data_IF_160113134669
#
_entry.id   IF_160113134669
#
_cell.length_a   1.000
_cell.length_b   1.000
_cell.length_c   1.000
_cell.angle_alpha   90.00
_cell.angle_beta   90.00
_cell.angle_gamma   90.00
#
_symmetry.space_group_name_H-M   'P 1'
#
loop_
_entity.id
_entity.type
_entity.pdbx_description
1 polymer ?
#
# COMPACT_ATOMS: atom_id res chain seq x y z
N UNK A 1 78.17 13.15 -30.60
CA UNK A 1 77.35 12.58 -31.20
C UNK A 1 75.83 11.67 -30.41
N UNK A 2 74.90 12.38 -29.54
CA UNK A 2 73.79 12.07 -28.44
C UNK A 2 73.19 11.49 -29.47
N UNK A 3 73.03 10.47 -29.48
CA UNK A 3 71.25 9.95 -29.81
C UNK A 3 70.38 10.03 -28.39
N UNK A 4 69.38 10.36 -28.60
CA UNK A 4 68.68 10.62 -27.47
C UNK A 4 67.45 10.11 -27.68
N UNK A 5 67.31 8.54 -27.10
CA UNK A 5 66.08 7.86 -26.97
C UNK A 5 64.91 8.48 -26.15
N UNK A 6 63.81 8.90 -26.66
CA UNK A 6 62.48 9.17 -26.23
C UNK A 6 62.03 8.31 -25.57
N UNK A 7 61.63 7.67 -24.13
CA UNK A 7 60.46 6.66 -23.94
C UNK A 7 59.50 7.59 -24.15
N UNK A 8 58.46 6.76 -24.35
CA UNK A 8 57.22 7.12 -24.54
C UNK A 8 56.57 6.48 -23.33
N UNK A 9 55.90 6.85 -22.54
CA UNK A 9 55.48 6.46 -21.37
C UNK A 9 53.73 6.50 -21.82
N UNK A 10 53.36 5.23 -22.12
CA UNK A 10 52.14 4.99 -22.18
C UNK A 10 50.60 4.83 -21.22
N UNK A 11 49.98 5.80 -20.59
CA UNK A 11 49.42 5.53 -19.89
C UNK A 11 48.08 5.05 -20.25
N UNK A 12 47.54 4.15 -19.77
CA UNK A 12 46.91 3.82 -19.96
C UNK A 12 45.37 4.07 -18.55
N UNK A 13 44.73 4.91 -19.12
CA UNK A 13 43.70 5.08 -18.24
C UNK A 13 42.88 4.03 -17.84
N UNK A 14 43.01 3.12 -16.73
CA UNK A 14 41.57 2.38 -16.59
C UNK A 14 40.16 2.87 -16.32
N UNK A 15 39.47 2.99 -17.03
CA UNK A 15 37.88 3.44 -16.87
C UNK A 15 37.31 2.66 -15.96
N UNK A 16 37.09 2.89 -15.34
CA UNK A 16 36.32 2.13 -13.54
C UNK A 16 34.67 2.51 -14.18
N UNK A 17 34.33 1.97 -15.44
CA UNK A 17 33.20 2.04 -15.44
C UNK A 17 31.94 1.82 -13.99
N UNK A 18 31.70 2.47 -13.43
CA UNK A 18 30.89 2.07 -12.25
C UNK A 18 29.76 1.94 -12.65
N UNK A 19 29.31 0.52 -13.12
CA UNK A 19 27.96 0.20 -13.52
C UNK A 19 27.07 -0.27 -12.15
N UNK A 20 26.21 0.71 -12.38
CA UNK A 20 24.82 1.12 -11.39
C UNK A 20 23.88 -0.27 -12.06
N UNK A 21 23.57 -1.12 -11.35
CA UNK A 21 23.11 -1.89 -11.02
C UNK A 21 21.68 -1.34 -10.79
N UNK A 22 21.02 -1.18 -11.42
CA UNK A 22 19.69 -1.08 -10.94
C UNK A 22 18.76 -2.02 -10.74
N UNK A 23 19.12 -2.87 -9.84
CA UNK A 23 18.00 -3.89 -9.60
C UNK A 23 16.56 -3.31 -9.61
N UNK A 24 15.49 -3.03 -10.65
CA UNK A 24 14.40 -1.94 -10.04
C UNK A 24 13.62 -3.13 -9.19
N UNK A 25 14.11 -2.68 -7.97
CA UNK A 25 13.11 -2.78 -6.86
C UNK A 25 11.87 -2.52 -7.14
N UNK A 26 10.57 -3.00 -7.25
CA UNK A 26 9.80 -2.17 -7.20
C UNK A 26 8.61 -1.54 -6.22
N UNK A 27 9.15 -0.16 -6.00
CA UNK A 27 8.82 0.83 -4.89
C UNK A 27 6.98 0.14 -4.74
N UNK A 28 7.25 -0.15 -3.56
CA UNK A 28 6.06 -0.23 -2.68
C UNK A 28 5.11 0.92 -3.24
N UNK A 29 3.97 0.72 -3.49
CA UNK A 29 3.04 2.26 -3.44
C UNK A 29 2.16 1.66 -1.92
N UNK A 30 2.08 2.58 -1.56
CA UNK A 30 0.72 1.99 -0.72
C UNK A 30 -0.39 2.41 -0.78
N UNK A 31 -1.35 1.26 -0.90
CA UNK A 31 -2.72 0.86 -1.56
C UNK A 31 -3.59 2.18 -0.97
N UNK A 32 -3.20 2.82 0.43
CA UNK A 32 -4.07 4.00 0.96
C UNK A 32 -3.03 5.30 1.07
N UNK A 33 -4.15 6.39 1.35
CA UNK A 33 -3.14 7.62 1.33
C UNK A 33 -3.84 8.42 2.41
N UNK A 34 -3.04 9.11 3.21
CA UNK A 34 -3.92 10.47 4.27
C UNK A 34 -4.16 11.66 3.78
N UNK A 35 -5.32 11.95 3.99
CA UNK A 35 -6.56 12.64 3.20
C UNK A 35 -6.76 13.62 4.58
N UNK A 36 -6.14 14.91 4.77
CA UNK A 36 -6.63 15.62 5.96
C UNK A 36 -6.38 14.31 7.22
N UNK A 37 -5.64 14.01 7.66
CA UNK A 37 -4.83 12.71 8.46
C UNK A 37 -5.92 11.62 8.95
N UNK A 38 -6.84 11.27 7.61
CA UNK A 38 -8.08 10.23 7.58
C UNK A 38 -7.51 9.18 6.48
N UNK A 39 -7.35 7.82 6.67
CA UNK A 39 -6.87 7.10 5.93
C UNK A 39 -8.38 7.13 5.06
N UNK A 40 -7.61 6.99 3.75
CA UNK A 40 -8.91 7.11 2.47
C UNK A 40 -7.89 6.21 1.17
N UNK A 41 -8.81 5.64 0.19
CA UNK A 41 -8.43 5.31 -0.97
C UNK A 41 -7.76 6.22 -1.89
N UNK A 42 -7.08 5.95 -2.56
CA UNK A 42 -6.39 7.19 -3.64
C UNK A 42 -7.16 7.91 -4.48
N UNK A 43 -8.57 7.52 -4.54
CA UNK A 43 -9.95 8.38 -5.17
C UNK A 43 -10.19 9.26 -4.25
N UNK A 44 -10.35 9.23 -2.21
CA UNK A 44 -10.05 10.24 -1.44
C UNK A 44 -10.95 9.79 -0.96
N UNK A 45 -11.86 8.25 -0.94
CA UNK A 45 -13.33 7.80 -0.26
C UNK A 45 -12.59 7.37 1.08
N UNK A 46 -12.81 7.67 2.04
CA UNK A 46 -12.70 7.26 3.76
C UNK A 46 -12.49 5.68 3.75
N UNK A 47 -11.69 5.31 4.33
CA UNK A 47 -11.61 4.11 5.08
C UNK A 47 -12.18 3.75 6.36
N UNK A 48 -12.40 2.45 6.25
CA UNK A 48 -13.03 2.24 7.81
C UNK A 48 -12.49 0.90 8.27
N UNK A 49 -12.47 0.90 10.10
CA UNK A 49 -12.43 -0.40 10.59
C UNK A 49 -13.65 -0.90 10.80
N UNK A 50 -13.55 -2.32 11.05
CA UNK A 50 -14.86 -3.01 12.07
C UNK A 50 -14.42 -3.85 13.13
N UNK A 51 -14.93 -2.98 14.09
CA UNK A 51 -14.60 -3.84 15.84
C UNK A 51 -15.08 -5.04 15.84
N UNK A 52 -15.63 -5.77 15.07
CA UNK A 52 -16.42 -7.32 15.21
C UNK A 52 -15.09 -7.51 14.56
N UNK A 53 -14.44 -7.80 13.85
CA UNK A 53 -12.76 -8.04 12.52
C UNK A 53 -11.88 -8.29 14.22
N UNK A 54 -11.05 -9.83 14.25
CA UNK A 54 -10.12 -9.55 15.54
C UNK A 54 -8.94 -9.22 14.32
N UNK A 55 -8.11 -8.38 15.31
CA UNK A 55 -7.18 -7.87 14.45
C UNK A 55 -5.98 -9.35 14.25
N UNK A 56 -5.02 -8.75 13.13
CA UNK A 56 -4.14 -10.17 12.93
C UNK A 56 -4.90 -10.98 12.49
N UNK A 57 -6.01 -11.79 12.15
CA UNK A 57 -6.65 -12.66 12.24
C UNK A 57 -6.33 -12.91 10.51
N UNK A 58 -6.02 -12.70 9.87
CA UNK A 58 -6.54 -12.29 7.98
C UNK A 58 -7.85 -12.99 7.65
N UNK A 59 -8.84 -12.42 8.82
CA UNK A 59 -10.08 -12.64 8.17
C UNK A 59 -10.59 -11.56 8.36
N UNK A 60 -12.16 -11.67 7.78
CA UNK A 60 -13.09 -10.81 7.80
C UNK A 60 -14.81 -11.65 8.22
N UNK A 61 -15.05 -10.59 9.19
CA UNK A 61 -16.27 -11.09 9.64
C UNK A 61 -17.62 -10.32 8.83
N UNK A 62 -17.13 -9.19 8.05
CA UNK A 62 -18.50 -8.46 7.25
C UNK A 62 -18.28 -8.62 6.37
N UNK A 63 -19.65 -9.64 5.96
CA UNK A 63 -20.13 -11.07 5.08
C UNK A 63 -21.47 -10.44 4.35
N UNK A 64 -21.99 -10.99 3.29
CA UNK A 64 -23.54 -11.20 2.60
C UNK A 64 -23.74 -9.38 2.38
N UNK A 65 -24.97 -9.19 3.49
CA UNK A 65 -25.64 -7.58 3.32
C UNK A 65 -24.57 -7.21 4.03
N UNK A 66 -23.67 -7.41 5.28
CA UNK A 66 -22.70 -6.33 5.63
C UNK A 66 -21.74 -5.88 4.30
N UNK A 67 -21.47 -6.96 3.78
CA UNK A 67 -20.43 -6.47 2.91
C UNK A 67 -20.84 -5.45 1.74
N UNK A 68 -22.31 -5.60 1.49
CA UNK A 68 -23.09 -4.46 0.35
C UNK A 68 -23.27 -3.42 1.11
N UNK A 69 -23.46 -2.89 2.31
CA UNK A 69 -23.47 -1.56 2.79
C UNK A 69 -21.84 -1.03 3.72
N UNK A 70 -20.82 -1.91 3.54
CA UNK A 70 -19.54 -1.98 3.68
C UNK A 70 -18.49 -2.65 2.67
N UNK A 71 -18.71 -2.12 1.59
CA UNK A 71 -17.68 -2.69 0.81
C UNK A 71 -16.40 -3.06 1.07
N UNK A 72 -15.40 -4.16 1.19
CA UNK A 72 -14.12 -4.27 1.12
C UNK A 72 -13.65 -3.59 0.86
N UNK A 73 -12.34 -2.78 0.80
CA UNK A 73 -10.90 -2.57 0.25
C UNK A 73 -10.50 -3.29 -0.62
N UNK A 74 -10.41 -3.88 -1.81
CA UNK A 74 -10.40 -4.97 -2.60
C UNK A 74 -8.54 -4.89 -3.04
N UNK A 75 -7.66 -5.57 -3.18
CA UNK A 75 -6.77 -5.77 -3.53
C UNK A 75 -6.67 -5.94 -5.18
N UNK A 76 -5.97 -5.26 -5.67
CA UNK A 76 -5.77 -5.03 -7.15
C UNK A 76 -4.41 -6.36 -7.58
N UNK A 77 -4.92 -6.61 -8.69
CA UNK A 77 -3.83 -7.38 -9.43
C UNK A 77 -2.12 -6.97 -9.21
N UNK A 78 -1.72 -7.89 -8.88
CA UNK A 78 -0.22 -7.82 -8.49
C UNK A 78 0.23 -7.36 -7.48
N UNK A 79 -0.69 -6.36 -6.68
CA UNK A 79 -0.39 -5.67 -5.50
C UNK A 79 -0.18 -6.72 -4.44
N UNK A 80 0.69 -6.24 -3.34
CA UNK A 80 1.49 -7.48 -2.25
C UNK A 80 1.83 -6.67 -1.35
N UNK A 81 1.31 -7.21 0.06
CA UNK A 81 1.71 -6.84 1.22
C UNK A 81 3.17 -6.46 1.60
N UNK A 82 2.98 -4.89 2.39
CA UNK A 82 4.40 -4.67 2.68
C UNK A 82 4.10 -3.66 3.74
N UNK A 83 5.01 -3.00 5.00
CA UNK A 83 5.21 -2.36 5.99
C UNK A 83 3.52 -2.79 6.94
N UNK A 84 2.94 -1.72 6.80
CA UNK A 84 1.49 -1.65 7.40
C UNK A 84 0.07 -2.62 6.76
N UNK A 85 0.75 -2.35 5.72
CA UNK A 85 -0.54 -3.17 4.70
C UNK A 85 0.12 -4.99 4.96
N UNK A 86 -1.32 -5.13 5.09
CA UNK A 86 -1.28 -6.63 4.96
C UNK A 86 -2.49 -7.33 4.23
N UNK A 87 -2.38 -8.86 3.27
CA UNK A 87 -4.02 -9.24 2.81
C UNK A 87 -4.97 -10.24 3.78
N UNK A 88 -5.87 -9.72 3.62
CA UNK A 88 -6.89 -10.70 3.77
C UNK A 88 -7.38 -11.70 3.14
N UNK A 89 -7.78 -12.91 3.13
CA UNK A 89 -8.38 -13.27 2.76
C UNK A 89 -9.88 -13.91 2.65
N UNK A 90 -10.84 -13.45 1.99
CA UNK A 90 -12.28 -13.70 2.33
C UNK A 90 -12.80 -14.85 2.45
N UNK A 91 -13.79 -14.65 2.98
CA UNK A 91 -14.48 -16.64 3.03
C UNK A 91 -14.70 -16.97 1.08
N UNK A 92 -15.16 -15.59 0.39
CA UNK A 92 -15.31 -16.05 -0.85
C UNK A 92 -14.04 -16.48 -1.88
N UNK A 93 -13.03 -16.19 -1.15
CA UNK A 93 -11.37 -16.34 -2.06
C UNK A 93 -11.05 -14.86 -2.10
N UNK A 94 -11.81 -13.24 -2.13
CA UNK A 94 -11.44 -12.26 -2.24
C UNK A 94 -10.50 -12.09 -1.38
N UNK A 95 -9.29 -11.48 -1.68
CA UNK A 95 -8.39 -10.61 -1.48
C UNK A 95 -8.64 -8.68 -1.04
N UNK A 96 -8.93 -8.90 0.36
CA UNK A 96 -8.98 -7.20 0.87
C UNK A 96 -7.57 -6.64 1.51
N UNK A 97 -7.42 -5.72 1.36
CA UNK A 97 -6.23 -4.84 2.11
C UNK A 97 -7.05 -4.99 4.16
N UNK A 98 -5.90 -4.52 4.64
CA UNK A 98 -6.08 -4.79 5.80
C UNK A 98 -4.80 -3.33 6.13
N UNK A 99 -4.69 -2.78 7.39
CA UNK A 99 -3.86 -1.79 7.90
C UNK A 99 -3.85 -1.75 8.81
N UNK A 100 -2.09 -2.18 9.57
CA UNK A 100 -2.04 -2.56 11.00
C UNK A 100 -2.96 -4.00 11.49
N UNK A 101 -3.13 -4.81 10.95
CA UNK A 101 -4.13 -5.97 10.93
C UNK A 101 -5.61 -6.08 10.80
N UNK A 102 -6.15 -4.61 11.03
CA UNK A 102 -7.64 -4.54 10.53
C UNK A 102 -7.54 -4.17 9.24
N UNK A 103 -8.92 -4.92 8.61
CA UNK A 103 -9.38 -5.00 7.11
C UNK A 103 -9.80 -3.72 7.10
N UNK A 104 -9.80 -3.43 5.93
CA UNK A 104 -10.63 -2.00 4.94
C UNK A 104 -11.79 -1.97 4.48
N UNK A 105 -12.43 -1.10 4.78
CA UNK A 105 -13.67 -1.05 4.10
C UNK A 105 -14.38 0.51 4.04
N UNK A 106 -14.95 0.23 2.60
CA UNK A 106 -15.85 1.71 2.39
C UNK A 106 -17.15 1.78 2.91
N UNK A 107 -17.55 2.54 2.87
CA UNK A 107 -19.18 3.02 3.13
C UNK A 107 -20.04 3.36 2.06
N UNK A 108 -21.26 2.57 1.99
CA UNK A 108 -22.07 2.71 0.50
C UNK A 108 -22.38 4.11 0.82
N UNK A 109 -22.80 4.69 1.79
CA UNK A 109 -23.35 6.02 2.01
C UNK A 109 -22.86 6.75 1.17
N UNK A 110 -21.52 6.62 1.91
CA UNK A 110 -20.46 7.85 1.48
C UNK A 110 -20.81 7.89 -0.06
N UNK A 111 -20.95 9.50 -0.42
CA UNK A 111 -21.47 9.59 -1.87
C UNK A 111 -20.26 10.05 -2.70
N UNK A 112 -19.45 11.08 -1.83
CA UNK A 112 -18.26 11.62 -2.61
C UNK A 112 -16.97 11.65 -1.52
N UNK A 113 -15.60 11.82 -2.06
CA UNK A 113 -14.37 11.92 -1.52
C UNK A 113 -14.77 13.01 -0.43
N UNK A 114 -14.19 12.36 0.92
CA UNK A 114 -14.06 13.88 1.93
C UNK A 114 -15.15 13.21 2.81
N UNK A 115 -16.43 12.46 2.62
CA UNK A 115 -17.59 12.38 3.48
C UNK A 115 -17.28 11.12 4.64
N UNK A 116 -17.30 10.91 5.23
CA UNK A 116 -17.16 10.11 6.67
C UNK A 116 -18.94 9.72 7.29
N UNK A 117 -19.16 9.20 6.86
CA UNK A 117 -20.82 9.50 7.55
C UNK A 117 -20.53 8.00 8.36
N UNK A 118 -20.06 6.84 7.95
CA UNK A 118 -19.82 5.50 8.40
C UNK A 118 -19.50 5.94 9.71
N UNK A 119 -18.86 6.67 10.20
CA UNK A 119 -17.76 6.87 11.52
C UNK A 119 -18.53 6.91 12.65
N UNK A 120 -18.15 5.70 13.53
CA UNK A 120 -18.96 5.34 14.76
C UNK A 120 -20.93 5.48 14.36
N UNK A 121 -21.05 4.80 13.33
CA UNK A 121 -22.32 3.29 12.96
C UNK A 121 -21.78 2.59 14.20
N UNK A 122 -23.18 2.65 14.93
CA UNK A 122 -23.92 1.44 15.23
C UNK A 122 -22.53 1.09 16.68
N UNK A 123 -21.30 2.01 16.72
CA UNK A 123 -20.28 2.11 17.81
C UNK A 123 -19.34 1.33 17.51
N UNK A 124 -19.41 0.93 16.52
CA UNK A 124 -18.18 -0.39 15.79
C UNK A 124 -17.17 -0.31 14.67
N UNK A 125 -18.21 0.74 14.02
CA UNK A 125 -17.05 1.05 12.58
C UNK A 125 -16.83 2.84 13.25
N UNK A 126 -15.38 2.91 12.59
CA UNK A 126 -14.30 3.94 13.03
C UNK A 126 -13.69 4.03 11.73
N UNK A 127 -13.34 5.47 11.09
CA UNK A 127 -12.32 6.10 10.65
C UNK A 127 -10.87 5.62 11.04
N UNK A 128 -10.02 5.75 10.42
CA UNK A 128 -8.27 5.78 10.63
C UNK A 128 -7.99 7.00 10.55
N UNK A 129 -7.61 7.22 12.18
CA UNK A 129 -6.85 8.65 11.76
C UNK A 129 -5.18 8.78 12.50
N UNK A 130 -4.43 9.08 11.63
CA UNK A 130 -2.70 9.77 11.84
C UNK A 130 -2.34 10.80 12.18
#
# INVERSE_FOLDING_TARGET
MLKHTALASLLVTVALASGCSHYGATAFTAPAMLTQGVLTTPSGMTLYTFDKDAANSGKSVCNGPCAKLWPPFMVGNNEQASGAYSIVTRDDGAKQWAYKGMPLYTFQSDAKPGDRSGDKVKDVWHIIKE
#
